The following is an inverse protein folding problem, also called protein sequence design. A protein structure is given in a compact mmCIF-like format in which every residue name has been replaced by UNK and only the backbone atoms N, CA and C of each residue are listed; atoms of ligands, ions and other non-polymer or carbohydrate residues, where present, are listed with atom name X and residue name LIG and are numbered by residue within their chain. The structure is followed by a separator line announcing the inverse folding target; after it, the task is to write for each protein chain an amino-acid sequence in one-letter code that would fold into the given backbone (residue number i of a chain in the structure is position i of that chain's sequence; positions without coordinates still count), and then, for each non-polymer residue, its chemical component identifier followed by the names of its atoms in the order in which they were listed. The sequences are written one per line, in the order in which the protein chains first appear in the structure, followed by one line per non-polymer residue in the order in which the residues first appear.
data_IF_515970530363
#
_entry.id   IF_515970530363
#
_cell.length_a   1.000
_cell.length_b   1.000
_cell.length_c   1.000
_cell.angle_alpha   90.00
_cell.angle_beta   90.00
_cell.angle_gamma   90.00
#
_symmetry.space_group_name_H-M   'P 1'
#
loop_
_entity.id
_entity.type
_entity.pdbx_description
1 polymer ?
#
# COMPACT_ATOMS: atom_id res chain seq x y z
N UNK A 1 -5.63 -6.84 -8.24
CA UNK A 1 -3.59 -6.92 -8.10
C UNK A 1 -3.77 -7.43 -6.66
N UNK A 2 -3.18 -8.95 -6.40
CA UNK A 2 -3.18 -9.84 -4.82
C UNK A 2 -1.60 -9.26 -4.36
N UNK A 3 -1.73 -9.00 -3.40
CA UNK A 3 0.03 -8.51 -2.86
C UNK A 3 0.13 -9.74 -1.52
N UNK A 4 1.36 -10.06 -1.19
CA UNK A 4 1.69 -10.70 0.14
C UNK A 4 1.29 -9.57 1.23
N UNK A 5 0.84 -10.56 2.30
CA UNK A 5 0.03 -9.30 3.44
C UNK A 5 0.47 -10.33 4.97
N UNK A 6 2.16 -10.82 4.93
CA UNK A 6 1.46 -12.26 5.76
C UNK A 6 0.94 -13.00 6.22
N UNK A 7 1.10 -14.76 6.61
CA UNK A 7 0.31 -15.39 7.20
C UNK A 7 -0.94 -14.68 7.42
N UNK A 8 -1.03 -13.84 8.93
CA UNK A 8 -2.14 -13.20 9.41
C UNK A 8 -1.35 -11.79 9.84
N UNK A 9 -2.62 -11.13 9.96
CA UNK A 9 -2.52 -9.44 10.04
C UNK A 9 -2.46 -9.38 11.84
N UNK A 10 -1.32 -10.29 11.97
CA UNK A 10 -1.33 -10.30 13.61
C UNK A 10 0.15 -9.91 14.21
N UNK A 11 0.93 -10.40 13.32
CA UNK A 11 2.23 -10.65 13.63
C UNK A 11 3.44 -10.61 12.89
N UNK A 12 4.08 -9.00 13.49
CA UNK A 12 5.04 -7.85 12.55
C UNK A 12 6.46 -8.83 12.24
N UNK A 13 6.45 -8.62 11.11
CA UNK A 13 8.17 -9.40 10.59
C UNK A 13 9.39 -8.78 11.28
N UNK A 14 8.79 -7.27 11.90
CA UNK A 14 10.41 -6.98 12.75
C UNK A 14 10.36 -7.62 14.47
N UNK A 15 9.70 -8.75 14.74
CA UNK A 15 9.57 -9.42 15.42
C UNK A 15 10.18 -10.99 15.43
N UNK A 16 10.40 -11.18 14.35
CA UNK A 16 11.02 -12.44 13.99
C UNK A 16 12.27 -12.29 13.72
N UNK A 17 12.88 -13.52 13.66
CA UNK A 17 14.53 -13.85 13.07
C UNK A 17 14.25 -14.10 11.85
N UNK A 18 15.56 -13.59 11.30
CA UNK A 18 15.56 -14.56 9.75
C UNK A 18 14.99 -15.47 9.35
N UNK A 19 15.39 -16.41 9.98
CA UNK A 19 15.05 -17.75 9.31
C UNK A 19 13.44 -18.00 9.39
N UNK A 20 13.02 -17.53 10.95
CA UNK A 20 11.28 -17.86 10.78
C UNK A 20 10.50 -16.75 9.44
N UNK A 21 11.15 -15.46 9.54
CA UNK A 21 10.81 -14.65 8.44
C UNK A 21 10.45 -14.98 7.18
N UNK A 22 12.18 -15.40 6.72
CA UNK A 22 12.57 -16.23 5.57
C UNK A 22 11.27 -17.42 5.09
N UNK A 23 11.04 -18.33 6.33
CA UNK A 23 9.57 -18.67 6.58
C UNK A 23 8.15 -18.58 6.25
N UNK A 24 7.80 -17.60 6.36
CA UNK A 24 6.88 -16.79 6.61
C UNK A 24 6.25 -16.21 5.41
N UNK A 25 7.44 -15.53 4.83
CA UNK A 25 7.45 -15.07 3.04
C UNK A 25 7.36 -15.94 1.76
N UNK A 26 8.37 -17.34 2.14
CA UNK A 26 8.07 -18.16 1.27
C UNK A 26 6.42 -18.98 1.79
N UNK A 27 6.01 -18.93 2.49
CA UNK A 27 5.05 -19.79 2.43
C UNK A 27 3.81 -18.78 2.22
N UNK A 28 4.22 -17.55 2.75
CA UNK A 28 3.08 -16.58 1.51
C UNK A 28 2.85 -16.52 0.60
N UNK A 29 4.28 -16.55 -0.61
CA UNK A 29 4.50 -16.65 -1.68
C UNK A 29 3.70 -17.61 -2.52
N UNK A 30 4.38 -19.13 -1.81
CA UNK A 30 3.67 -20.45 -2.39
C UNK A 30 2.26 -20.37 -2.27
N UNK A 31 1.33 -20.10 -1.11
CA UNK A 31 -0.45 -20.21 -0.71
C UNK A 31 -0.56 -19.15 -1.87
N UNK A 32 -0.13 -17.86 -2.13
CA UNK A 32 -0.70 -17.10 -3.28
C UNK A 32 -0.45 -17.51 -4.84
N UNK A 33 0.42 -18.11 -4.91
CA UNK A 33 1.02 -18.25 -6.17
C UNK A 33 0.30 -19.91 -6.60
N UNK A 34 -0.65 -20.41 -5.65
CA UNK A 34 -1.07 -21.95 -5.86
C UNK A 34 -2.51 -21.04 -5.85
N UNK A 35 -2.97 -20.37 -4.97
CA UNK A 35 -4.47 -19.62 -5.29
C UNK A 35 -4.50 -19.16 -6.76
N UNK A 36 -3.47 -17.98 -7.27
CA UNK A 36 -3.53 -17.05 -8.38
C UNK A 36 -2.83 -17.46 -9.59
N UNK A 37 -2.73 -18.62 -9.43
CA UNK A 37 -1.93 -18.97 -10.67
C UNK A 37 -0.44 -18.53 -10.91
N UNK A 38 -0.06 -17.21 -10.41
CA UNK A 38 0.83 -16.31 -10.34
C UNK A 38 1.52 -16.20 -8.96
N UNK A 39 3.31 -16.17 -9.08
CA UNK A 39 3.63 -15.72 -7.79
C UNK A 39 3.05 -13.72 -7.80
N UNK A 40 2.97 -13.35 -6.58
CA UNK A 40 2.52 -11.98 -5.98
C UNK A 40 3.91 -11.17 -6.51
N UNK A 41 3.74 -10.11 -7.34
CA UNK A 41 4.88 -8.73 -7.18
C UNK A 41 5.10 -8.16 -5.82
N UNK A 42 4.17 -7.66 -5.36
CA UNK A 42 4.08 -6.77 -4.04
C UNK A 42 4.29 -7.56 -2.79
N UNK A 43 4.53 -6.75 -1.57
CA UNK A 43 4.42 -7.31 -0.20
C UNK A 43 4.08 -5.72 0.63
N UNK A 44 3.18 -5.84 1.76
CA UNK A 44 2.95 -4.97 2.67
C UNK A 44 3.40 -5.93 3.75
N UNK A 45 4.51 -5.68 4.56
CA UNK A 45 4.25 -6.04 6.51
C UNK A 45 2.98 -5.63 6.84
N UNK A 46 2.67 -6.74 7.57
CA UNK A 46 1.41 -6.57 8.75
C UNK A 46 2.11 -5.36 9.82
N UNK A 47 1.42 -4.72 9.71
CA UNK A 47 1.78 -3.38 10.87
C UNK A 47 2.60 -2.37 10.32
N UNK A 48 2.90 -2.30 8.97
CA UNK A 48 4.03 -1.62 8.54
C UNK A 48 5.56 -1.57 8.98
N UNK A 49 5.69 -2.97 9.55
CA UNK A 49 6.40 -3.62 10.37
C UNK A 49 7.81 -4.62 9.53
N UNK A 50 8.49 -4.16 8.59
CA UNK A 50 9.29 -4.77 8.23
C UNK A 50 10.93 -4.92 9.17
N UNK A 51 11.44 -6.06 8.78
CA UNK A 51 12.59 -6.43 9.62
C UNK A 51 13.44 -5.60 8.76
N UNK A 52 15.12 -5.20 8.93
CA UNK A 52 16.17 -4.77 7.85
C UNK A 52 16.44 -5.73 7.03
N UNK A 53 16.01 -6.94 7.03
CA UNK A 53 16.24 -7.87 6.22
C UNK A 53 14.95 -7.80 5.12
N UNK A 54 13.91 -7.18 5.61
CA UNK A 54 12.51 -7.39 4.57
C UNK A 54 12.81 -7.61 3.35
N UNK A 55 13.62 -6.30 2.67
CA UNK A 55 13.55 -5.90 1.15
C UNK A 55 14.91 -7.09 0.75
N UNK A 56 15.55 -7.61 1.22
CA UNK A 56 16.75 -8.32 0.92
C UNK A 56 15.91 -9.98 0.40
N UNK A 57 15.34 -10.02 1.38
CA UNK A 57 14.26 -11.39 1.50
C UNK A 57 13.18 -11.69 0.46
N UNK A 58 12.37 -10.21 0.30
CA UNK A 58 11.49 -10.26 -0.32
C UNK A 58 12.24 -10.20 -2.17
N UNK A 59 13.90 -9.81 -2.30
CA UNK A 59 14.04 -9.81 -3.78
C UNK A 59 14.77 -10.89 -4.05
N UNK A 60 14.93 -11.63 -2.84
CA UNK A 60 15.14 -13.29 -3.44
C UNK A 60 14.11 -13.89 -3.76
N UNK A 61 13.04 -13.79 -3.28
CA UNK A 61 11.50 -14.56 -3.87
C UNK A 61 11.11 -13.59 -4.91
N UNK A 62 11.88 -12.82 -5.90
CA UNK A 62 11.48 -11.99 -7.31
C UNK A 62 10.05 -11.33 -7.07
N UNK A 63 9.74 -10.31 -5.43
CA UNK A 63 9.43 -9.41 -5.35
C UNK A 63 9.81 -8.22 -6.13
N UNK A 64 8.75 -7.51 -6.54
CA UNK A 64 9.29 -6.30 -7.45
C UNK A 64 9.42 -4.59 -6.84
N UNK A 65 7.59 -4.79 -5.38
CA UNK A 65 7.65 -4.13 -4.96
C UNK A 65 7.42 -4.28 -3.56
N UNK A 66 7.59 -2.94 -2.74
CA UNK A 66 7.32 -3.00 -1.34
C UNK A 66 6.61 -1.95 -0.67
N UNK A 67 5.94 -1.78 -0.15
CA UNK A 67 4.76 -0.57 0.32
C UNK A 67 4.61 -0.33 2.05
N UNK A 68 5.86 -1.19 2.38
CA UNK A 68 6.21 -0.71 3.92
C UNK A 68 6.72 0.50 4.54
N UNK A 69 7.38 1.52 3.68
CA UNK A 69 7.67 2.70 4.05
C UNK A 69 6.84 3.98 4.14
N UNK A 70 6.04 3.86 4.98
CA UNK A 70 5.01 5.33 4.66
C UNK A 70 5.39 6.60 5.26
N UNK A 71 6.67 6.52 5.28
CA UNK A 71 7.67 7.91 5.43
C UNK A 71 7.50 8.54 4.06
N UNK A 72 7.62 7.97 3.13
CA UNK A 72 7.21 8.47 2.20
C UNK A 72 6.45 8.43 1.16
N UNK A 73 5.17 8.87 1.33
CA UNK A 73 3.62 9.15 1.51
C UNK A 73 3.24 9.10 0.31
N UNK A 74 4.33 9.81 -0.62
CA UNK A 74 4.10 10.51 -2.37
C UNK A 74 4.64 10.82 -3.66
N UNK A 75 5.92 10.07 -3.19
CA UNK A 75 6.86 9.47 -4.09
C UNK A 75 7.62 8.01 -4.08
N UNK A 76 7.45 7.40 -5.30
CA UNK A 76 8.53 6.09 -4.94
C UNK A 76 9.95 6.31 -5.14
N UNK A 77 10.44 5.27 -4.27
CA UNK A 77 11.79 5.25 -4.71
C UNK A 77 12.54 3.66 -4.38
N UNK A 78 13.68 3.78 -5.08
CA UNK A 78 14.41 2.61 -5.46
C UNK A 78 15.54 2.06 -3.51
N UNK A 79 14.53 1.11 -3.24
CA UNK A 79 15.49 0.69 -1.76
C UNK A 79 16.61 -0.36 -2.11
N UNK A 80 17.42 -0.27 -2.04
CA UNK A 80 18.90 -0.85 -2.10
C UNK A 80 18.51 -1.91 -1.07
N UNK A 81 18.86 -3.17 -2.20
CA UNK A 81 19.20 -5.01 -1.57
C UNK A 81 20.41 -5.09 -1.43
N UNK A 82 21.02 -6.38 -0.85
CA UNK A 82 22.24 -7.23 -0.90
C UNK A 82 22.53 -7.16 -2.46
N UNK A 83 24.36 -6.97 -2.52
CA UNK A 83 24.54 -6.86 -3.81
C UNK A 83 23.99 -8.06 -4.96
N UNK A 84 23.77 -8.66 -4.27
CA UNK A 84 22.95 -10.78 -5.38
C UNK A 84 22.00 -10.02 -6.02
N UNK A 85 20.89 -9.02 -5.68
CA UNK A 85 19.71 -8.97 -6.21
C UNK A 85 19.40 -7.46 -6.66
N UNK A 86 18.24 -7.35 -7.85
CA UNK A 86 18.33 -5.68 -8.07
C UNK A 86 17.19 -5.10 -6.82
N UNK A 87 17.28 -3.80 -7.00
CA UNK A 87 16.75 -2.82 -6.24
C UNK A 87 15.41 -3.42 -6.21
N UNK A 88 14.66 -3.37 -4.49
CA UNK A 88 13.14 -3.26 -4.88
C UNK A 88 12.55 -1.86 -4.95
N UNK A 89 11.53 -1.72 -5.21
CA UNK A 89 10.90 -0.80 -5.48
C UNK A 89 9.87 -0.07 -4.62
N UNK A 90 9.92 0.39 -3.30
CA UNK A 90 9.23 1.23 -2.32
C UNK A 90 8.38 2.01 -3.38
N UNK A 91 6.83 1.94 -2.87
CA UNK A 91 5.75 2.80 -3.27
C UNK A 91 5.06 3.20 -2.15
N UNK A 92 4.35 4.42 -2.30
CA UNK A 92 3.55 5.36 -1.46
C UNK A 92 2.64 4.61 -0.66
N UNK A 93 2.40 4.54 0.68
CA UNK A 93 1.59 4.18 1.75
C UNK A 93 0.95 4.81 2.26
N UNK A 94 -0.04 4.92 2.28
CA UNK A 94 -0.61 6.21 3.31
C UNK A 94 -0.94 5.81 4.80
N UNK A 95 -0.21 6.81 5.71
CA UNK A 95 -0.32 6.66 7.13
C UNK A 95 -1.75 7.80 7.72
N UNK A 96 -1.79 8.77 6.62
CA UNK A 96 -2.93 9.70 7.11
C UNK A 96 -4.05 9.22 6.61
N UNK A 97 -4.31 9.07 5.14
CA UNK A 97 -5.51 8.15 4.04
C UNK A 97 -5.65 6.63 4.37
N UNK A 98 -5.42 6.30 5.72
CA UNK A 98 -5.56 5.07 5.88
C UNK A 98 -7.03 5.24 7.05
N UNK A 99 -7.98 4.49 6.88
CA UNK A 99 -9.67 4.14 7.28
C UNK A 99 -9.26 3.46 9.00
N UNK A 100 -8.33 3.06 9.32
CA UNK A 100 -8.25 2.06 10.28
C UNK A 100 -7.85 3.08 11.13
N UNK A 101 -6.28 3.67 11.11
CA UNK A 101 -6.15 4.73 12.24
C UNK A 101 -7.46 6.06 12.49
N UNK A 102 -7.47 5.94 10.92
CA UNK A 102 -8.55 7.49 10.84
C UNK A 102 -10.00 7.36 11.73
N UNK A 103 -10.89 6.21 11.00
CA UNK A 103 -12.22 6.30 12.06
C UNK A 103 -11.95 5.07 13.19
N UNK A 104 -11.11 4.44 13.40
CA UNK A 104 -11.01 3.47 14.51
C UNK A 104 -10.85 4.13 15.65
N UNK A 105 -9.54 4.94 15.60
CA UNK A 105 -8.78 5.54 16.10
C UNK A 105 -8.20 6.74 17.15
N UNK A 106 -8.41 7.50 15.59
CA UNK A 106 -8.92 9.03 15.73
C UNK A 106 -9.97 9.43 16.36
N UNK A 107 -11.40 8.67 15.20
CA UNK A 107 -12.84 8.56 15.17
C UNK A 107 -13.17 9.67 14.55
N UNK A 108 -12.71 10.04 13.27
CA UNK A 108 -12.54 10.79 12.32
C UNK A 108 -14.17 10.07 11.95
N UNK A 109 -14.61 11.30 11.25
CA UNK A 109 -16.16 10.73 10.71
C UNK A 109 -15.48 10.30 9.24
N UNK A 110 -16.83 9.91 8.37
CA UNK A 110 -16.41 9.41 7.25
C UNK A 110 -16.41 10.87 5.97
N UNK A 111 -17.08 11.93 6.34
CA UNK A 111 -17.31 13.21 5.76
C UNK A 111 -15.86 13.44 5.68
N UNK A 112 -14.85 13.45 7.15
CA UNK A 112 -13.93 14.30 7.55
C UNK A 112 -12.48 13.49 6.64
N UNK A 113 -12.35 12.62 6.77
CA UNK A 113 -11.75 11.31 6.06
C UNK A 113 -11.87 11.80 4.65
N UNK A 114 -13.14 11.51 3.78
CA UNK A 114 -13.24 11.76 2.60
C UNK A 114 -12.69 12.83 1.89
N UNK A 115 -13.10 14.02 2.84
CA UNK A 115 -12.74 15.49 2.13
C UNK A 115 -11.45 15.55 2.49
N UNK A 116 -10.55 15.08 3.35
CA UNK A 116 -9.22 15.15 3.85
C UNK A 116 -8.66 14.27 2.39
N UNK A 117 -8.71 13.39 2.25
CA UNK A 117 -8.69 12.33 0.82
C UNK A 117 -8.98 13.31 -0.34
N UNK A 118 -9.92 14.03 -0.42
CA UNK A 118 -10.17 14.89 -1.67
C UNK A 118 -9.06 16.05 -1.71
N UNK A 119 -8.73 16.85 -0.75
CA UNK A 119 -8.37 17.34 -0.22
C UNK A 119 -6.56 17.24 -0.92
N UNK A 120 -6.08 16.48 -0.04
CA UNK A 120 -4.55 15.84 -0.69
C UNK A 120 -4.33 15.41 -1.85
N UNK A 121 -6.02 14.82 -2.37
CA UNK A 121 -5.54 14.43 -4.02
C UNK A 121 -5.66 15.11 -4.77
N UNK A 122 -6.11 16.95 -4.47
CA UNK A 122 -6.55 17.69 -5.50
C UNK A 122 -4.93 18.50 -5.04
N UNK A 123 -4.75 18.67 -4.43
CA UNK A 123 -3.15 19.24 -3.99
C UNK A 123 -1.83 19.01 -4.38
N UNK A 124 -2.23 17.36 -4.53
CA UNK A 124 -0.94 16.18 -5.46
C UNK A 124 -1.05 16.65 -6.63
N UNK A 125 -2.18 16.60 -7.17
CA UNK A 125 -2.42 16.63 -8.59
C UNK A 125 -1.99 18.19 -9.22
N UNK A 126 -2.58 18.99 -8.02
CA UNK A 126 -1.59 20.48 -8.61
C UNK A 126 -0.07 21.05 -8.47
N UNK A 127 0.37 20.02 -7.86
CA UNK A 127 2.10 19.73 -7.19
C UNK A 127 2.51 18.84 -8.74
N UNK A 128 1.87 18.37 -8.62
CA UNK A 128 2.53 16.87 -9.68
C UNK A 128 2.85 17.77 -11.03
N UNK A 129 2.86 18.73 -11.19
CA UNK A 129 3.28 19.53 -12.75
C UNK A 129 4.45 19.68 -12.18
N UNK A 130 4.92 19.62 -11.16
CA UNK A 130 6.78 20.03 -10.95
C UNK A 130 7.19 18.67 -11.36
N UNK A 131 6.66 17.65 -10.23
CA UNK A 131 7.47 16.30 -10.28
C UNK A 131 6.10 15.17 -10.04
N UNK A 132 6.30 14.21 -10.63
CA UNK A 132 5.18 12.70 -10.61
C UNK A 132 5.12 12.39 -9.14
N UNK A 133 3.71 12.39 -8.96
CA UNK A 133 3.43 12.04 -7.46
C UNK A 133 2.62 10.61 -7.59
N UNK A 134 2.31 9.96 -6.68
CA UNK A 134 1.70 8.67 -5.82
C UNK A 134 0.61 9.04 -5.21
N UNK A 135 -0.81 9.37 -5.52
CA UNK A 135 -1.62 9.05 -4.60
C UNK A 135 -1.93 7.62 -4.09
N UNK A 136 -1.90 7.92 -2.45
CA UNK A 136 -2.88 6.17 -2.06
C UNK A 136 -3.65 6.83 -1.08
N UNK A 137 -4.69 5.46 -1.18
CA UNK A 137 -5.23 5.32 -0.08
C UNK A 137 -5.57 4.19 0.30
N UNK A 138 -5.45 4.02 1.70
CA UNK A 138 -5.83 2.59 2.42
C UNK A 138 -6.79 2.39 3.05
N UNK A 139 -7.95 1.58 2.48
CA UNK A 139 -9.08 0.90 2.76
C UNK A 139 -9.28 -0.33 3.03
N UNK A 140 -9.94 -0.35 3.81
CA UNK A 140 -10.70 -1.99 4.82
C UNK A 140 -12.09 -1.88 4.83
N UNK A 141 -12.29 -3.38 3.89
CA UNK A 141 -13.56 -3.45 3.53
C UNK A 141 -14.51 -3.49 4.66
N UNK A 142 -14.19 -4.15 5.70
CA UNK A 142 -15.27 -4.33 7.09
C UNK A 142 -15.31 -2.96 7.93
N UNK A 143 -14.48 -1.33 7.58
CA UNK A 143 -14.65 -0.10 7.78
C UNK A 143 -15.23 0.62 6.53
N UNK A 144 -14.60 0.72 5.62
CA UNK A 144 -14.82 2.05 4.09
C UNK A 144 -16.08 1.47 3.89
N UNK A 145 -16.12 0.07 3.70
CA UNK A 145 -17.38 -0.76 3.30
C UNK A 145 -18.54 -1.21 3.84
N UNK A 146 -18.69 -0.06 4.80
CA UNK A 146 -20.12 -0.34 5.51
C UNK A 146 -21.24 0.82 4.78
N UNK A 147 -22.47 0.48 4.78
CA UNK A 147 -23.51 1.25 3.29
C UNK A 147 -23.70 2.64 4.80
N UNK A 148 -23.04 2.58 5.56
CA UNK A 148 -23.55 4.46 6.00
C UNK A 148 -21.61 5.38 5.44
N UNK A 149 -20.42 4.22 5.30
CA UNK A 149 -19.59 5.09 4.81
C UNK A 149 -19.61 5.05 3.16
N UNK A 150 -20.14 4.02 2.47
CA UNK A 150 -19.84 3.73 0.83
C UNK A 150 -20.62 4.91 0.47
N UNK A 151 -21.07 5.74 0.54
CA UNK A 151 -21.58 6.74 -0.13
C UNK A 151 -20.70 8.19 -0.28
N UNK A 152 -19.82 8.35 1.12
CA UNK A 152 -18.45 9.26 0.84
C UNK A 152 -17.39 8.49 -0.26
N UNK A 153 -17.34 7.33 -0.14
CA UNK A 153 -16.37 6.76 -0.94
C UNK A 153 -16.72 6.92 -2.19
N UNK A 154 -17.84 6.45 -2.79
CA UNK A 154 -18.45 6.77 -4.00
C UNK A 154 -18.30 8.40 -4.34
N UNK A 155 -18.73 9.35 -3.66
CA UNK A 155 -18.32 10.88 -3.93
C UNK A 155 -16.66 11.31 -4.18
N UNK A 156 -15.99 10.61 -3.48
CA UNK A 156 -14.45 10.63 -3.83
C UNK A 156 -13.89 9.72 -4.31
N UNK A 157 -14.27 8.79 -5.21
CA UNK A 157 -13.90 7.70 -6.33
C UNK A 157 -14.41 8.40 -7.59
N UNK A 158 -15.88 8.94 -7.42
CA UNK A 158 -16.47 10.16 -8.52
C UNK A 158 -15.27 11.14 -8.87
N UNK A 159 -14.90 11.95 -7.83
CA UNK A 159 -13.99 12.98 -7.87
C UNK A 159 -12.90 12.62 -9.26
N UNK A 160 -12.16 11.43 -8.33
CA UNK A 160 -10.86 10.92 -8.92
C UNK A 160 -11.20 10.29 -10.93
N UNK A 161 -12.28 10.19 -10.75
CA UNK A 161 -12.22 9.72 -12.16
C UNK A 161 -12.97 10.76 -13.04
N UNK A 162 -13.54 11.78 -12.41
CA UNK A 162 -13.42 13.03 -13.37
C UNK A 162 -12.37 13.28 -13.52
N UNK A 163 -11.49 13.48 -12.41
CA UNK A 163 -9.80 14.03 -13.11
C UNK A 163 -9.05 12.88 -13.68
N UNK A 164 -9.22 11.86 -14.03
CA UNK A 164 -8.54 10.85 -14.62
C UNK A 164 -9.45 11.26 -16.48
N UNK A 165 -10.28 11.63 -16.34
CA UNK A 165 -11.19 11.76 -17.96
C UNK A 165 -10.34 12.71 -17.94
N UNK A 166 -9.91 13.95 -17.67
CA UNK A 166 -9.01 14.90 -18.16
C UNK A 166 -7.71 14.71 -18.79
N UNK A 167 -7.50 13.62 -18.33
CA UNK A 167 -6.03 12.48 -19.02
C UNK A 167 -4.72 13.58 -17.82
N UNK A 168 -4.73 13.89 -16.89
CA UNK A 168 -3.76 14.59 -15.72
C UNK A 168 -3.78 13.63 -14.76
N UNK A 169 -4.31 12.18 -14.76
CA UNK A 169 -4.68 11.23 -13.53
C UNK A 169 -4.73 10.23 -14.18
N UNK A 170 -3.42 9.21 -14.08
CA UNK A 170 -3.48 7.87 -14.07
C UNK A 170 -4.00 7.24 -13.20
N UNK A 171 -5.15 6.03 -13.40
CA UNK A 171 -5.61 5.53 -12.10
C UNK A 171 -5.17 3.77 -13.04
N UNK A 172 -3.99 3.84 -12.15
CA UNK A 172 -3.65 2.21 -12.68
C UNK A 172 -2.96 1.30 -10.76
N UNK A 173 -2.85 0.02 -11.04
CA UNK A 173 -1.84 -0.79 -10.20
C UNK A 173 -0.80 -0.75 -10.40
N UNK A 174 0.12 -1.10 -9.01
CA UNK A 174 1.33 -1.15 -8.92
C UNK A 174 2.60 -2.10 -9.79
N UNK A 175 1.59 -3.71 -10.27
CA UNK A 175 2.49 -4.78 -10.98
C UNK A 175 1.87 -4.46 -12.38
#
# INVERSE_FOLDING_TARGET
EIIGHGITNSKPLAAMDEAEERAVLAAVTAQLTEAEGRAPRGWLSPYLSPSERTPDLLAELGYAYLLDFGMMDDQPFWCRTADNFDPILCLPYPIELNDQPAMVFRRDTPDEFFNNATRQFDEMRASSVDYPQVFALSLHSFIAGQPFRLSHLRVFLSHVKAAAEHGDVWVTTPG
#
